data_IF_783755423582
#
_entry.id   IF_783755423582
#
_cell.length_a   1.000
_cell.length_b   1.000
_cell.length_c   1.000
_cell.angle_alpha   90.00
_cell.angle_beta   90.00
_cell.angle_gamma   90.00
#
_symmetry.space_group_name_H-M   'P 1'
#
loop_
_entity.id
_entity.type
_entity.pdbx_description
1 polymer ?
#
# COMPACT_ATOMS: atom_id res chain seq x y z
N UNK A 1 0.27 59.87 33.89
CA UNK A 1 2.04 59.33 33.22
C UNK A 1 2.73 60.63 33.62
N UNK A 2 2.76 61.62 33.10
CA UNK A 2 3.80 62.96 33.55
C UNK A 2 3.69 63.08 34.96
N UNK A 3 2.65 62.91 35.20
CA UNK A 3 2.59 63.62 37.11
C UNK A 3 3.43 62.00 38.26
N UNK A 4 3.77 61.44 37.89
CA UNK A 4 4.13 60.10 38.38
C UNK A 4 5.74 60.59 38.39
N UNK A 5 6.24 61.74 37.54
CA UNK A 5 7.79 61.92 36.96
C UNK A 5 7.67 63.20 38.13
N UNK A 6 7.12 63.59 39.14
CA UNK A 6 7.18 65.38 39.80
C UNK A 6 8.18 64.90 40.47
N UNK A 7 8.96 65.82 40.52
CA UNK A 7 10.44 65.98 42.09
C UNK A 7 9.36 66.07 43.28
N UNK A 8 8.39 66.72 43.63
CA UNK A 8 7.77 66.98 44.84
C UNK A 8 7.02 65.82 44.86
N UNK A 9 7.48 64.68 45.68
CA UNK A 9 6.98 63.27 46.21
C UNK A 9 5.80 63.15 46.30
N UNK A 10 4.90 64.73 47.34
CA UNK A 10 3.38 65.09 47.59
C UNK A 10 2.35 65.25 46.47
N UNK A 11 3.38 65.33 45.41
CA UNK A 11 2.48 65.45 43.69
C UNK A 11 2.46 64.48 42.96
N UNK A 12 2.52 63.07 43.19
CA UNK A 12 2.99 62.29 42.54
C UNK A 12 1.85 61.16 43.06
N UNK A 13 0.58 60.89 42.58
CA UNK A 13 -0.40 60.02 42.29
C UNK A 13 -0.01 58.96 43.30
N UNK A 14 -0.73 58.40 44.41
CA UNK A 14 -0.45 57.24 45.11
C UNK A 14 -0.70 55.98 44.32
N UNK A 15 -0.29 54.81 44.61
CA UNK A 15 -0.29 53.55 43.26
C UNK A 15 -1.77 52.87 43.53
N UNK A 16 -2.58 53.70 44.47
CA UNK A 16 -3.96 53.07 43.92
C UNK A 16 -4.88 54.15 43.19
N UNK A 17 -4.49 55.47 43.32
CA UNK A 17 -4.98 56.31 41.77
C UNK A 17 -4.39 55.82 40.46
N UNK A 18 -3.17 55.08 40.46
CA UNK A 18 -2.39 55.29 39.32
C UNK A 18 -3.59 53.46 38.96
N UNK A 19 -4.00 52.99 39.33
CA UNK A 19 -4.61 51.32 39.44
C UNK A 19 -6.41 52.13 39.01
N UNK A 20 -6.65 52.99 39.83
CA UNK A 20 -8.04 53.40 39.51
C UNK A 20 -8.26 54.41 37.58
N UNK A 21 -7.21 55.15 37.61
CA UNK A 21 -6.94 55.61 36.33
C UNK A 21 -6.50 54.51 34.94
N UNK A 22 -5.66 53.41 35.63
CA UNK A 22 -5.58 52.15 35.04
C UNK A 22 -6.96 51.63 34.30
N UNK A 23 -7.47 51.25 35.46
CA UNK A 23 -8.86 50.94 35.48
C UNK A 23 -9.91 51.26 34.65
N UNK A 24 -9.81 52.50 34.58
CA UNK A 24 -10.97 53.61 34.15
C UNK A 24 -10.59 53.21 32.36
N UNK A 25 -9.22 54.12 31.80
CA UNK A 25 -8.51 53.55 30.82
C UNK A 25 -9.13 51.77 29.73
N UNK A 26 -9.10 50.87 30.97
CA UNK A 26 -9.36 49.98 30.62
C UNK A 26 -10.48 49.29 30.58
N UNK A 27 -11.89 50.30 31.12
CA UNK A 27 -13.24 49.94 30.68
C UNK A 27 -13.26 49.85 30.03
N UNK A 28 -14.12 48.57 29.20
CA UNK A 28 -13.86 48.11 27.82
C UNK A 28 -13.03 47.61 27.22
N UNK A 29 -11.87 47.49 27.15
CA UNK A 29 -10.79 46.82 26.58
C UNK A 29 -10.51 45.48 27.26
N UNK A 30 -11.01 44.60 28.39
CA UNK A 30 -10.34 43.33 29.02
C UNK A 30 -11.03 42.52 28.16
N UNK A 31 -11.93 42.36 27.64
CA UNK A 31 -12.51 41.79 26.57
C UNK A 31 -11.57 41.14 25.01
N UNK A 32 -11.25 42.36 24.70
CA UNK A 32 -10.89 42.33 23.25
C UNK A 32 -9.66 41.41 22.90
N UNK A 33 -8.35 41.27 24.19
CA UNK A 33 -7.00 40.74 23.81
C UNK A 33 -7.31 39.57 24.26
N UNK A 34 -8.05 39.43 25.21
CA UNK A 34 -7.98 37.77 25.82
C UNK A 34 -8.64 36.98 24.79
N UNK A 35 -10.04 37.54 24.53
CA UNK A 35 -10.55 37.53 22.88
C UNK A 35 -10.31 37.01 21.97
N UNK A 36 -8.91 37.52 21.69
CA UNK A 36 -8.47 37.37 20.43
C UNK A 36 -7.67 36.56 20.07
N UNK A 37 -6.74 36.16 21.49
CA UNK A 37 -5.67 35.10 21.66
C UNK A 37 -6.98 33.73 22.07
N UNK A 38 -8.41 33.74 22.62
CA UNK A 38 -8.69 32.87 22.82
C UNK A 38 -9.41 32.06 20.89
N UNK A 39 -9.78 32.99 20.16
CA UNK A 39 -10.21 32.93 19.01
C UNK A 39 -8.78 32.37 17.99
N UNK A 40 -7.44 32.87 18.41
CA UNK A 40 -6.23 32.38 17.60
C UNK A 40 -6.11 31.21 18.51
N UNK A 41 -6.65 31.12 19.11
CA UNK A 41 -6.51 29.59 19.88
C UNK A 41 -7.10 28.35 19.33
N UNK A 42 -8.50 29.11 19.02
CA UNK A 42 -9.78 27.92 18.82
C UNK A 42 -9.25 27.69 17.04
N UNK A 43 -8.67 28.91 16.32
CA UNK A 43 -8.60 29.08 15.18
C UNK A 43 -6.98 27.98 15.11
N UNK A 44 -6.35 27.59 15.74
CA UNK A 44 -5.07 27.29 15.48
C UNK A 44 -5.74 25.88 15.78
N UNK A 45 -6.49 25.32 16.86
CA UNK A 45 -6.68 24.08 17.59
C UNK A 45 -7.84 23.28 16.27
N UNK A 46 -8.62 24.47 15.33
CA UNK A 46 -9.21 23.88 14.39
C UNK A 46 -8.51 23.53 12.93
N UNK A 47 -7.24 24.48 12.70
CA UNK A 47 -6.43 24.09 11.62
C UNK A 47 -5.62 22.96 11.97
N UNK A 48 -5.20 22.68 13.29
CA UNK A 48 -4.56 21.41 13.57
C UNK A 48 -5.56 19.95 13.38
N UNK A 49 -6.21 20.01 13.80
CA UNK A 49 -7.72 18.95 13.66
C UNK A 49 -7.99 18.83 12.48
N UNK A 50 -7.98 19.60 11.38
CA UNK A 50 -8.24 19.44 10.06
C UNK A 50 -6.81 18.75 9.13
N UNK A 51 -5.89 19.33 9.27
CA UNK A 51 -4.33 19.00 9.33
C UNK A 51 -3.83 17.26 9.59
N UNK A 52 -4.58 16.84 11.08
CA UNK A 52 -4.75 15.82 11.47
C UNK A 52 -5.37 14.63 10.50
N UNK A 53 -6.75 15.29 10.46
CA UNK A 53 -7.27 14.57 9.98
C UNK A 53 -6.84 14.13 7.96
N UNK A 54 -6.50 15.15 7.40
CA UNK A 54 -5.81 15.23 6.15
C UNK A 54 -4.61 14.42 6.32
N UNK A 55 -3.80 14.00 7.11
CA UNK A 55 -2.62 13.15 6.96
C UNK A 55 -2.80 11.76 7.63
N UNK A 56 -3.82 11.93 8.86
CA UNK A 56 -4.86 10.56 8.68
C UNK A 56 -5.41 9.73 7.46
N UNK A 57 -5.90 10.43 6.47
CA UNK A 57 -6.30 10.18 5.76
C UNK A 57 -5.04 9.59 4.98
N UNK A 58 -4.32 10.59 4.60
CA UNK A 58 -2.99 9.99 3.73
C UNK A 58 -2.41 8.63 3.70
N UNK A 59 -2.42 8.77 5.19
CA UNK A 59 -1.33 7.68 5.84
C UNK A 59 -2.49 6.31 5.85
N UNK A 60 -3.84 6.21 6.35
CA UNK A 60 -4.97 5.33 5.54
C UNK A 60 -4.57 4.90 4.09
N UNK A 61 -4.61 5.70 3.28
CA UNK A 61 -4.75 5.26 1.88
C UNK A 61 -3.13 4.56 1.58
N UNK A 62 -2.39 4.87 2.12
CA UNK A 62 -0.93 4.73 1.43
C UNK A 62 -0.56 3.50 2.19
N UNK A 63 -1.60 2.95 3.54
CA UNK A 63 -1.39 1.60 4.37
C UNK A 63 -2.19 0.89 3.57
N UNK A 64 -3.11 1.33 2.67
CA UNK A 64 -3.80 0.16 2.27
C UNK A 64 -3.51 -0.35 0.53
N UNK A 65 -3.00 0.94 0.31
CA UNK A 65 -1.83 0.44 -0.57
C UNK A 65 -0.40 -0.77 -0.69
N UNK A 66 0.19 -0.31 0.06
CA UNK A 66 1.25 -1.17 0.94
C UNK A 66 0.77 -2.67 1.51
N UNK A 67 -0.35 -2.86 2.28
CA UNK A 67 -1.22 -4.26 2.34
C UNK A 67 -1.61 -4.65 0.96
N UNK A 68 -2.19 -4.32 0.12
CA UNK A 68 -2.35 -4.38 -1.04
C UNK A 68 -1.47 -5.05 -1.88
N UNK A 69 -0.16 -4.29 -2.14
CA UNK A 69 1.06 -4.92 -2.73
C UNK A 69 1.86 -6.28 -1.80
N UNK A 70 1.56 -5.92 -0.38
CA UNK A 70 2.06 -7.37 0.29
C UNK A 70 1.68 -8.48 0.47
N UNK A 71 0.22 -8.21 0.08
CA UNK A 71 -0.66 -9.48 -0.30
C UNK A 71 -0.64 -10.25 -1.49
N UNK A 72 0.12 -9.33 -2.63
CA UNK A 72 0.01 -9.50 -4.13
C UNK A 72 1.56 -10.80 -4.55
N UNK A 73 2.43 -10.29 -3.20
CA UNK A 73 3.73 -10.71 -3.35
C UNK A 73 3.99 -11.78 -2.61
N UNK A 74 3.10 -12.28 -1.45
CA UNK A 74 3.96 -13.46 -0.12
C UNK A 74 1.90 -13.76 -0.17
N UNK A 75 2.33 -15.08 0.13
CA UNK A 75 1.14 -15.32 1.01
C UNK A 75 0.73 -14.93 2.22
N UNK A 76 -0.52 -14.84 2.07
CA UNK A 76 -1.54 -14.22 2.82
C UNK A 76 -0.73 -14.15 4.46
N UNK A 77 -0.83 -15.70 4.93
CA UNK A 77 -0.07 -16.29 6.29
C UNK A 77 1.15 -15.04 6.93
N UNK A 78 2.14 -14.93 5.63
CA UNK A 78 3.57 -14.70 5.50
C UNK A 78 3.46 -13.22 5.71
N UNK A 79 2.62 -12.25 4.61
CA UNK A 79 2.16 -11.00 5.13
C UNK A 79 1.42 -10.63 6.14
N UNK A 80 0.55 -11.36 6.77
CA UNK A 80 0.07 -10.76 7.88
C UNK A 80 0.96 -11.15 9.26
N UNK A 81 2.14 -12.23 9.11
CA UNK A 81 3.54 -12.24 10.17
C UNK A 81 4.06 -11.11 10.11
N UNK A 82 4.29 -10.63 8.59
CA UNK A 82 5.18 -9.39 8.93
C UNK A 82 4.79 -8.04 9.31
N UNK A 83 3.82 -8.27 8.97
CA UNK A 83 2.90 -6.68 9.22
C UNK A 83 3.13 -6.59 10.98
N UNK A 84 2.47 -7.73 11.60
CA UNK A 84 2.93 -7.95 12.93
C UNK A 84 4.29 -7.54 13.52
N UNK A 85 5.11 -7.49 12.80
CA UNK A 85 6.82 -7.93 13.07
C UNK A 85 7.41 -9.03 13.54
N UNK A 86 6.69 -10.13 13.15
CA UNK A 86 6.50 -11.16 13.99
C UNK A 86 7.74 -12.19 13.17
N UNK A 87 8.85 -12.40 13.52
CA UNK A 87 9.46 -13.51 12.57
C UNK A 87 8.54 -14.60 11.71
N UNK A 88 9.10 -14.79 10.76
CA UNK A 88 8.46 -15.66 9.52
C UNK A 88 9.34 -17.00 9.80
N UNK A 89 9.00 -18.08 10.41
CA UNK A 89 9.51 -19.46 10.49
C UNK A 89 9.57 -20.36 9.02
N UNK A 90 10.56 -21.24 8.79
CA UNK A 90 10.66 -21.86 7.72
C UNK A 90 9.49 -23.08 8.37
N UNK A 91 8.62 -23.02 6.77
CA UNK A 91 7.46 -23.80 7.18
C UNK A 91 7.47 -25.58 6.88
N UNK A 92 7.30 -26.67 7.52
CA UNK A 92 7.50 -28.08 6.48
C UNK A 92 6.02 -28.28 6.28
N UNK A 93 5.95 -28.87 4.65
CA UNK A 93 4.81 -29.44 4.33
C UNK A 93 4.81 -30.76 4.05
N UNK A 94 3.64 -31.62 4.29
CA UNK A 94 3.92 -32.92 4.41
C UNK A 94 3.70 -33.22 2.93
N UNK A 95 2.90 -32.93 1.87
CA UNK A 95 2.78 -33.20 0.83
C UNK A 95 2.77 -31.34 -0.03
N UNK A 96 3.61 -31.59 -1.49
CA UNK A 96 3.53 -30.75 -1.94
C UNK A 96 3.47 -30.88 -3.72
N UNK A 97 2.77 -30.56 -4.23
CA UNK A 97 2.66 -30.16 -6.20
C UNK A 97 3.36 -29.33 -6.56
N UNK A 98 4.20 -29.37 -7.50
CA UNK A 98 5.07 -28.45 -8.42
C UNK A 98 4.80 -28.73 -9.73
N UNK A 99 4.07 -28.01 -9.86
CA UNK A 99 3.86 -27.69 -11.69
C UNK A 99 4.89 -26.92 -12.33
N UNK A 100 5.30 -27.57 -13.33
CA UNK A 100 6.83 -27.13 -14.33
C UNK A 100 6.23 -26.88 -15.62
N UNK A 101 6.84 -25.46 -16.01
CA UNK A 101 6.07 -24.93 -17.32
C UNK A 101 7.58 -24.43 -18.18
N UNK A 102 7.75 -24.74 -19.74
CA UNK A 102 9.20 -23.99 -20.08
C UNK A 102 8.38 -23.71 -21.48
N UNK A 103 8.43 -23.01 -22.76
CA UNK A 103 7.96 -22.41 -23.71
C UNK A 103 9.44 -22.95 -24.88
N UNK A 104 8.86 -23.69 -25.11
CA UNK A 104 9.34 -25.06 -26.10
C UNK A 104 9.45 -24.33 -26.94
N UNK A 105 11.12 -23.55 -27.91
CA UNK A 105 11.85 -22.87 -28.85
C UNK A 105 11.77 -21.27 -28.38
N UNK A 106 11.77 -21.46 -27.18
CA UNK A 106 12.05 -19.94 -26.79
C UNK A 106 13.14 -19.10 -27.62
N UNK A 107 14.38 -20.00 -26.93
CA UNK A 107 15.28 -19.44 -27.65
C UNK A 107 15.55 -19.52 -29.41
N UNK A 108 15.11 -20.03 -30.49
CA UNK A 108 14.92 -19.64 -31.11
C UNK A 108 13.92 -19.05 -31.84
N UNK A 109 12.72 -18.30 -31.27
CA UNK A 109 11.46 -17.10 -31.13
C UNK A 109 12.41 -16.16 -30.80
N UNK A 110 13.46 -16.30 -29.25
CA UNK A 110 14.14 -14.71 -29.05
C UNK A 110 15.02 -14.29 -29.93
N UNK A 111 15.99 -15.32 -30.88
CA UNK A 111 16.78 -15.21 -31.85
C UNK A 111 16.66 -14.74 -33.09
N UNK A 112 15.27 -14.86 -33.39
CA UNK A 112 14.19 -14.88 -34.60
C UNK A 112 13.48 -13.08 -34.72
N UNK A 113 13.09 -12.73 -33.07
CA UNK A 113 12.50 -11.28 -32.90
C UNK A 113 13.38 -10.52 -32.22
N UNK A 114 12.58 -9.23 -32.51
CA UNK A 114 13.00 -7.97 -32.10
C UNK A 114 12.83 -7.86 -30.45
N UNK A 115 14.32 -7.42 -29.45
CA UNK A 115 13.58 -7.64 -28.32
C UNK A 115 12.52 -6.99 -27.23
N UNK A 116 11.94 -5.96 -28.36
CA UNK A 116 10.53 -5.72 -27.98
C UNK A 116 9.23 -6.36 -27.84
N UNK A 117 9.53 -7.38 -29.12
CA UNK A 117 8.52 -8.13 -29.58
C UNK A 117 8.24 -9.17 -28.42
N UNK A 118 9.85 -9.68 -28.31
CA UNK A 118 10.10 -11.01 -27.07
C UNK A 118 9.18 -10.39 -25.49
N UNK A 119 9.53 -9.12 -25.21
CA UNK A 119 9.17 -8.54 -24.30
C UNK A 119 7.21 -8.81 -24.11
N UNK A 120 6.89 -8.02 -24.95
CA UNK A 120 5.31 -8.64 -25.24
C UNK A 120 4.78 -10.06 -25.39
N UNK A 121 5.23 -10.45 -26.62
CA UNK A 121 4.45 -11.69 -26.10
C UNK A 121 4.88 -12.93 -24.58
N UNK A 122 5.86 -12.11 -23.75
CA UNK A 122 6.23 -12.53 -22.32
C UNK A 122 4.85 -12.18 -21.51
N UNK A 123 5.38 -10.73 -21.62
CA UNK A 123 4.41 -9.91 -21.23
C UNK A 123 2.78 -10.33 -20.80
N UNK A 124 2.25 -10.19 -22.23
CA UNK A 124 1.05 -11.08 -22.18
C UNK A 124 1.10 -12.35 -21.92
N UNK A 125 2.29 -13.34 -22.04
CA UNK A 125 1.68 -14.55 -21.42
C UNK A 125 1.57 -14.86 -19.98
N UNK A 126 2.33 -14.44 -19.57
CA UNK A 126 2.53 -13.96 -18.17
C UNK A 126 1.03 -13.26 -17.68
N UNK A 127 0.68 -12.22 -18.38
CA UNK A 127 -0.90 -11.97 -17.78
C UNK A 127 -1.92 -12.67 -17.68
N UNK A 128 -1.79 -13.49 -18.76
CA UNK A 128 -2.84 -14.37 -19.16
C UNK A 128 -2.44 -16.11 -18.14
N UNK A 129 -1.62 -16.19 -17.91
CA UNK A 129 -1.83 -16.87 -16.65
C UNK A 129 -1.42 -16.91 -15.42
N UNK A 130 -0.90 -15.24 -15.15
CA UNK A 130 -1.68 -14.72 -13.68
C UNK A 130 -3.44 -14.57 -13.64
N UNK A 131 -3.80 -14.57 -15.10
CA UNK A 131 -5.41 -14.33 -14.60
C UNK A 131 -5.84 -15.91 -14.45
N UNK A 132 -5.21 -16.76 -14.86
CA UNK A 132 -5.88 -18.13 -15.06
C UNK A 132 -5.49 -18.77 -13.46
N UNK A 133 -4.54 -18.36 -12.89
CA UNK A 133 -3.86 -18.85 -11.68
C UNK A 133 -4.58 -18.20 -10.75
N UNK A 134 -4.94 -16.48 -10.74
CA UNK A 134 -6.26 -16.24 -9.82
C UNK A 134 -7.11 -16.84 -9.80
N UNK A 135 -7.74 -17.83 -10.38
CA UNK A 135 -9.16 -18.46 -10.19
C UNK A 135 -8.84 -19.60 -9.49
N UNK A 136 -7.35 -20.18 -9.20
CA UNK A 136 -7.10 -21.53 -8.62
C UNK A 136 -6.08 -20.86 -7.24
N UNK A 137 -6.63 -21.70 -6.30
CA UNK A 137 -5.79 -21.87 -4.78
C UNK A 137 -4.26 -22.72 -5.35
N UNK A 138 -3.53 -21.48 -5.85
CA UNK A 138 -2.14 -21.76 -5.93
C UNK A 138 -1.43 -20.34 -5.57
N UNK A 139 -0.31 -20.71 -5.08
CA UNK A 139 0.60 -19.63 -5.65
C UNK A 139 1.80 -19.96 -5.91
N UNK A 140 1.97 -18.51 -6.70
CA UNK A 140 3.19 -18.40 -8.05
C UNK A 140 4.50 -18.21 -7.06
N UNK A 141 5.62 -18.95 -7.24
CA UNK A 141 7.02 -18.54 -6.97
C UNK A 141 7.55 -18.67 -8.33
N UNK A 142 8.21 -17.27 -7.93
CA UNK A 142 9.04 -16.83 -9.32
C UNK A 142 10.96 -17.56 -8.74
N UNK A 143 11.53 -18.26 -9.93
CA UNK A 143 13.19 -18.42 -9.49
C UNK A 143 13.34 -17.99 -11.05
N UNK A 144 14.70 -17.44 -10.69
CA UNK A 144 15.87 -17.25 -12.31
C UNK A 144 15.09 -17.11 -13.42
N UNK A 145 14.63 -18.37 -13.85
CA UNK A 145 14.86 -18.69 -15.34
C UNK A 145 13.03 -19.08 -15.37
N UNK A 146 12.02 -20.23 -14.29
CA UNK A 146 11.03 -20.67 -14.13
C UNK A 146 9.93 -20.27 -13.60
N UNK A 147 8.85 -20.49 -13.44
CA UNK A 147 7.65 -20.13 -12.85
C UNK A 147 7.16 -21.40 -12.33
N UNK A 148 6.92 -21.61 -11.26
CA UNK A 148 6.75 -22.51 -10.49
C UNK A 148 5.56 -22.29 -9.71
N UNK A 149 4.35 -22.70 -9.50
CA UNK A 149 2.95 -23.07 -8.98
C UNK A 149 3.57 -23.73 -8.18
N UNK A 150 3.18 -23.57 -6.67
CA UNK A 150 3.31 -24.23 -5.31
C UNK A 150 1.67 -24.22 -4.85
N UNK A 151 1.06 -25.48 -4.64
CA UNK A 151 -0.19 -25.06 -3.73
C UNK A 151 -0.24 -24.55 -2.29
N UNK A 152 -1.00 -23.11 -1.62
CA UNK A 152 -0.81 -23.61 -0.02
C UNK A 152 -1.32 -24.82 0.28
N UNK A 153 -0.73 -25.63 0.91
CA UNK A 153 -1.15 -26.99 1.28
C UNK A 153 -2.50 -26.64 2.20
N UNK A 154 -3.40 -27.14 2.55
CA UNK A 154 -4.75 -27.16 3.11
C UNK A 154 -4.19 -27.41 4.40
N UNK A 155 -4.43 -26.45 5.36
CA UNK A 155 -3.96 -26.87 6.94
C UNK A 155 -5.17 -28.28 7.70
N UNK A 156 -4.22 -29.20 7.65
CA UNK A 156 -4.66 -30.05 8.60
C UNK A 156 -6.22 -30.64 8.72
N UNK A 157 -6.53 -31.06 7.67
CA UNK A 157 -7.85 -31.95 7.73
C UNK A 157 -8.19 -32.21 6.60
N UNK A 158 -8.51 -31.69 5.26
CA UNK A 158 -9.27 -32.10 4.38
C UNK A 158 -8.27 -33.22 3.33
N UNK A 159 -8.56 -34.43 3.72
CA UNK A 159 -8.14 -35.31 3.08
C UNK A 159 -9.11 -36.18 1.63
N UNK A 160 -9.05 -34.63 1.01
CA UNK A 160 -9.27 -34.99 -0.94
C UNK A 160 -7.94 -33.98 -1.39
N UNK A 161 -7.18 -35.13 -1.94
CA UNK A 161 -6.80 -34.44 -3.13
C UNK A 161 -6.94 -33.75 -3.96
N UNK A 162 -8.10 -32.63 -4.10
CA UNK A 162 -8.78 -32.51 -4.58
C UNK A 162 -8.33 -32.52 -5.91
N UNK A 163 -8.87 -32.40 -7.08
CA UNK A 163 -8.86 -32.42 -8.99
C UNK A 163 -8.20 -31.21 -9.50
N UNK A 164 -7.60 -30.49 -9.05
CA UNK A 164 -7.37 -29.38 -9.74
C UNK A 164 -6.05 -29.34 -10.21
N UNK A 165 -5.22 -29.95 -10.21
CA UNK A 165 -3.83 -29.60 -10.99
C UNK A 165 -4.12 -30.41 -12.80
N UNK A 166 -5.17 -31.56 -12.78
CA UNK A 166 -5.19 -31.44 -14.29
C UNK A 166 -6.06 -30.65 -14.75
N UNK A 167 -7.15 -29.54 -14.16
CA UNK A 167 -7.31 -28.60 -14.35
C UNK A 167 -7.27 -27.41 -15.22
N UNK A 168 -5.72 -26.97 -14.14
CA UNK A 168 -4.77 -25.87 -13.66
C UNK A 168 -3.66 -26.11 -15.52
N UNK A 169 -3.44 -27.32 -14.99
CA UNK A 169 -3.22 -27.91 -16.53
C UNK A 169 -3.66 -27.55 -17.55
N UNK A 170 -4.83 -28.16 -17.71
CA UNK A 170 -5.30 -28.34 -18.69
C UNK A 170 -5.84 -25.86 -19.63
N UNK A 171 -5.99 -25.89 -18.97
CA UNK A 171 -6.69 -24.49 -18.61
C UNK A 171 -4.97 -23.51 -19.65
N UNK A 172 -4.09 -24.20 -18.29
CA UNK A 172 -2.94 -23.43 -19.09
C UNK A 172 -2.50 -23.43 -20.38
N UNK A 173 -2.70 -24.80 -20.74
CA UNK A 173 -2.65 -25.38 -22.39
C UNK A 173 -3.25 -25.14 -23.07
N UNK A 174 -4.35 -24.53 -23.03
CA UNK A 174 -5.40 -23.87 -23.89
C UNK A 174 -5.37 -22.88 -24.20
N UNK A 175 -5.09 -22.07 -22.93
CA UNK A 175 -4.89 -20.74 -23.28
C UNK A 175 -3.53 -20.65 -24.02
N UNK A 176 -2.07 -20.95 -23.85
CA UNK A 176 -1.39 -21.23 -24.88
C UNK A 176 -1.79 -21.90 -26.02
N UNK A 177 -2.31 -22.56 -26.34
CA UNK A 177 -2.57 -23.14 -27.85
C UNK A 177 -3.36 -22.15 -28.64
N UNK A 178 -4.37 -21.67 -27.43
CA UNK A 178 -5.34 -20.45 -28.29
C UNK A 178 -4.91 -18.98 -28.88
N UNK A 179 -3.43 -18.75 -27.61
CA UNK A 179 -2.38 -17.74 -28.32
C UNK A 179 -1.66 -18.13 -29.11
N UNK A 180 -0.70 -19.08 -29.24
CA UNK A 180 -0.13 -19.40 -30.34
C UNK A 180 -0.60 -19.81 -31.90
N UNK A 181 -2.10 -20.40 -32.01
CA UNK A 181 -2.83 -20.01 -32.91
C UNK A 181 -2.81 -18.51 -33.68
N UNK A 182 -2.72 -17.53 -32.53
CA UNK A 182 -3.31 -16.24 -33.11
C UNK A 182 -2.07 -15.54 -33.26
N UNK A 183 -0.72 -15.68 -33.07
CA UNK A 183 0.59 -15.00 -33.04
C UNK A 183 1.05 -15.44 -34.06
N UNK A 184 0.45 -16.48 -34.95
CA UNK A 184 1.56 -16.83 -36.04
C UNK A 184 0.44 -17.47 -37.62
N UNK A 185 0.20 -16.67 -38.44
CA UNK A 185 -1.28 -17.01 -39.60
C UNK A 185 -0.16 -17.55 -40.35
N UNK A 186 1.28 -17.62 -40.34
CA UNK A 186 2.19 -18.34 -41.00
C UNK A 186 2.82 -19.17 -41.07
N UNK A 187 2.41 -20.57 -40.19
CA UNK A 187 2.87 -21.96 -40.42
C UNK A 187 2.02 -22.47 -41.26
N UNK A 188 3.03 -23.77 -42.13
CA UNK A 188 1.94 -24.78 -43.07
C UNK A 188 2.23 -26.02 -42.09
N UNK A 189 0.81 -27.12 -42.00
CA UNK A 189 1.07 -28.13 -41.19
C UNK A 189 2.36 -28.73 -41.17
N UNK A 190 2.85 -29.52 -39.89
CA UNK A 190 3.37 -30.31 -39.67
C UNK A 190 3.01 -31.22 -39.26
N UNK A 191 3.35 -32.77 -40.29
CA UNK A 191 3.01 -33.79 -40.12
C UNK A 191 3.57 -34.96 -39.35
#
# INVERSE_FOLDING_TARGET
>A
MKECWSEQPEKRPTIDQIFDQFKSINKGRKTNIIDSMLRMLEQYSSNLEDLIRERTEELELEKQKTDKLLTQMLPPSVAEALKMGTPVEPEYFEEVTLYFSDIVGFTTISAMSEPIEVVDLLNDLYTLFDAIIGSHDVYKVMVATSMWTQREPARRGDRQHVPGHPQLRWDLQDAAHARGARSHPHRPPLG
#
